data_IF_322030239489
#
_entry.id   IF_322030239489
#
_cell.length_a   1.000
_cell.length_b   1.000
_cell.length_c   1.000
_cell.angle_alpha   90.00
_cell.angle_beta   90.00
_cell.angle_gamma   90.00
#
_symmetry.space_group_name_H-M   'P 1'
#
loop_
_entity.id
_entity.type
_entity.pdbx_description
1 polymer ?
#
# COMPACT_ATOMS: atom_id res chain seq x y z
N UNK A 1 7.84 52.35 -4.68
CA UNK A 1 7.98 50.61 -5.15
C UNK A 1 8.30 50.69 -3.96
N UNK A 2 9.60 49.89 -3.21
CA UNK A 2 9.34 49.01 -1.82
C UNK A 2 8.31 49.44 -0.96
N UNK A 3 7.76 50.77 -0.78
CA UNK A 3 6.57 51.33 0.49
C UNK A 3 5.41 51.00 -0.33
N UNK A 4 5.56 50.71 -1.37
CA UNK A 4 3.79 51.12 -2.40
C UNK A 4 3.78 49.38 -2.31
N UNK A 5 4.79 48.40 -2.22
CA UNK A 5 5.00 47.20 -2.62
C UNK A 5 4.41 46.76 -0.83
N UNK A 6 4.79 46.80 0.15
CA UNK A 6 4.60 46.78 1.07
C UNK A 6 3.33 47.28 1.69
N UNK A 7 2.30 48.34 1.68
CA UNK A 7 1.11 49.23 1.91
C UNK A 7 0.26 48.25 0.71
N UNK A 8 1.01 47.85 -0.66
CA UNK A 8 -0.11 46.66 -0.94
C UNK A 8 -0.73 45.64 -0.14
N UNK A 9 0.39 44.85 -0.36
CA UNK A 9 0.44 43.56 0.70
C UNK A 9 -0.64 43.93 2.05
N UNK A 10 -0.30 44.98 2.79
CA UNK A 10 -1.12 45.18 4.15
C UNK A 10 -2.33 45.52 3.66
N UNK A 11 -2.43 46.33 2.67
CA UNK A 11 -4.13 46.59 2.40
C UNK A 11 -4.63 45.29 1.87
N UNK A 12 -4.30 44.05 1.18
CA UNK A 12 -5.23 42.85 0.96
C UNK A 12 -5.07 41.78 1.89
N UNK A 13 -3.91 42.07 3.45
CA UNK A 13 -4.10 41.18 3.85
C UNK A 13 -5.33 41.83 5.40
N UNK A 14 -5.36 42.76 4.95
CA UNK A 14 -6.52 43.60 5.86
C UNK A 14 -7.58 42.68 6.49
N UNK A 15 -8.34 42.23 5.50
CA UNK A 15 -9.49 41.74 5.78
C UNK A 15 -9.14 39.84 6.88
N UNK A 16 -7.92 39.63 6.64
CA UNK A 16 -7.46 38.19 7.30
C UNK A 16 -7.04 38.20 8.27
N UNK A 17 -6.16 39.34 8.60
CA UNK A 17 -5.15 39.92 10.12
C UNK A 17 -5.79 40.88 10.91
N UNK A 18 -5.46 40.76 12.15
CA UNK A 18 -6.19 41.78 13.06
C UNK A 18 -4.83 42.91 13.09
N UNK A 19 -5.06 44.34 13.95
CA UNK A 19 -4.36 45.45 13.89
C UNK A 19 -2.60 44.78 14.28
N UNK A 20 -2.54 43.80 15.27
CA UNK A 20 -1.06 43.58 15.85
C UNK A 20 -0.62 42.93 14.68
N UNK A 21 -1.34 41.92 14.10
CA UNK A 21 -0.57 40.83 13.08
C UNK A 21 -0.03 42.16 11.80
N UNK A 22 -0.74 43.16 11.67
CA UNK A 22 -0.56 43.66 10.80
C UNK A 22 0.46 44.59 10.90
N UNK A 23 0.86 44.77 11.89
CA UNK A 23 1.76 45.56 12.69
C UNK A 23 3.26 44.49 12.77
N UNK A 24 3.29 43.84 12.72
CA UNK A 24 3.95 42.43 13.07
C UNK A 24 4.27 42.17 11.27
N UNK A 25 3.17 41.87 10.68
CA UNK A 25 4.10 41.95 8.83
C UNK A 25 4.57 43.03 8.44
N UNK A 26 3.92 44.01 8.69
CA UNK A 26 4.98 45.40 8.85
C UNK A 26 6.61 45.35 8.69
N UNK A 27 6.46 45.06 9.85
CA UNK A 27 8.07 44.65 10.46
C UNK A 27 8.69 43.92 9.90
N UNK A 28 8.22 42.61 9.64
CA UNK A 28 8.87 41.58 9.12
C UNK A 28 9.35 41.67 7.02
N UNK A 29 8.19 42.49 6.46
CA UNK A 29 8.06 42.46 5.38
C UNK A 29 9.62 43.86 5.21
N UNK A 30 9.40 44.79 5.83
CA UNK A 30 10.24 46.08 5.83
C UNK A 30 11.94 45.69 6.36
N UNK A 31 12.11 44.29 6.83
CA UNK A 31 13.78 43.65 7.46
C UNK A 31 13.87 42.80 6.35
N UNK A 32 12.76 41.91 5.83
CA UNK A 32 12.98 40.90 5.07
C UNK A 32 13.62 41.94 3.32
N UNK A 33 12.81 42.78 3.33
CA UNK A 33 13.15 43.49 1.90
C UNK A 33 14.00 44.85 2.21
N UNK A 34 15.07 44.67 3.18
CA UNK A 34 16.06 46.09 3.23
C UNK A 34 16.41 46.14 2.02
N UNK A 35 17.25 44.65 2.05
CA UNK A 35 18.68 45.01 1.32
C UNK A 35 18.16 44.06 -0.49
N UNK A 36 17.06 44.33 -0.61
CA UNK A 36 16.10 43.78 -1.73
C UNK A 36 15.80 44.73 -3.09
N UNK A 37 16.38 45.22 -4.37
CA UNK A 37 15.68 46.00 -5.25
C UNK A 37 14.85 45.69 -5.89
N UNK A 38 13.59 46.17 -5.63
CA UNK A 38 12.23 45.36 -6.03
C UNK A 38 12.05 46.72 -7.40
N UNK A 39 12.27 45.44 -8.47
CA UNK A 39 11.95 45.95 -9.90
C UNK A 39 10.73 45.17 -10.61
N UNK A 40 9.95 46.09 -11.52
CA UNK A 40 9.02 45.54 -12.35
C UNK A 40 9.33 44.83 -13.14
N UNK A 41 9.51 43.62 -13.18
CA UNK A 41 9.79 42.57 -14.12
C UNK A 41 8.01 42.29 -15.18
N UNK A 42 7.69 42.57 -16.48
CA UNK A 42 6.35 42.42 -16.23
C UNK A 42 5.85 40.95 -16.44
N UNK A 43 5.24 40.66 -16.18
CA UNK A 43 4.38 38.96 -15.59
C UNK A 43 5.55 37.86 -15.33
N UNK A 44 5.54 37.48 -14.33
CA UNK A 44 5.77 35.86 -14.11
C UNK A 44 4.40 35.38 -14.92
N UNK A 45 5.02 35.00 -15.59
CA UNK A 45 3.67 33.66 -16.51
C UNK A 45 3.61 32.99 -14.84
N UNK A 46 2.40 32.73 -14.74
CA UNK A 46 1.75 31.53 -14.00
C UNK A 46 2.19 30.20 -14.44
N UNK A 47 3.72 29.94 -13.65
CA UNK A 47 3.94 28.33 -14.28
C UNK A 47 2.50 27.66 -14.82
N UNK A 48 2.12 27.45 -15.67
CA UNK A 48 0.61 27.21 -16.35
C UNK A 48 1.38 25.49 -15.93
N UNK A 49 0.51 24.85 -14.50
CA UNK A 49 0.86 23.46 -14.06
C UNK A 49 0.41 22.53 -15.07
N UNK A 50 1.82 21.46 -15.02
CA UNK A 50 1.46 20.95 -16.33
C UNK A 50 0.32 19.47 -15.37
N UNK A 51 -0.20 18.70 -15.77
CA UNK A 51 -1.37 17.90 -15.35
C UNK A 51 -0.51 17.70 -14.02
N UNK A 52 -0.64 17.94 -12.74
CA UNK A 52 0.29 18.08 -11.35
C UNK A 52 0.47 16.42 -11.23
N UNK A 53 -0.66 15.65 -11.45
CA UNK A 53 -1.07 14.31 -11.47
C UNK A 53 -0.13 13.22 -11.95
N UNK A 54 0.14 13.91 -13.24
CA UNK A 54 0.41 13.26 -14.32
C UNK A 54 2.52 13.30 -13.88
N UNK A 55 2.26 14.65 -13.49
CA UNK A 55 3.82 15.39 -12.88
C UNK A 55 4.67 14.27 -11.93
N UNK A 56 3.40 14.17 -10.76
CA UNK A 56 3.68 13.76 -9.43
C UNK A 56 3.78 12.15 -9.42
N UNK A 57 3.46 11.44 -10.91
CA UNK A 57 3.01 10.43 -10.87
C UNK A 57 4.64 10.00 -11.55
N UNK A 58 5.00 10.72 -12.47
CA UNK A 58 6.55 10.30 -13.01
C UNK A 58 7.42 10.65 -12.35
N UNK A 59 7.51 11.65 -11.54
CA UNK A 59 8.51 11.75 -10.08
C UNK A 59 8.62 10.43 -9.26
N UNK A 60 7.38 9.99 -8.96
CA UNK A 60 7.30 8.61 -8.41
C UNK A 60 7.69 7.78 -9.23
N UNK A 61 7.64 7.47 -10.29
CA UNK A 61 7.94 6.41 -11.30
C UNK A 61 9.86 6.33 -11.08
N UNK A 62 10.57 7.47 -11.41
CA UNK A 62 12.07 7.53 -10.93
C UNK A 62 12.19 7.62 -9.88
N UNK A 63 11.48 7.47 -8.46
CA UNK A 63 12.15 7.38 -7.43
C UNK A 63 11.64 5.96 -7.18
N UNK A 64 11.12 5.14 -8.11
CA UNK A 64 11.25 3.51 -8.50
C UNK A 64 10.09 3.28 -7.44
N UNK A 65 9.00 4.24 -7.40
CA UNK A 65 7.60 3.05 -7.46
C UNK A 65 7.02 2.18 -8.41
N UNK A 66 6.57 1.18 -7.63
CA UNK A 66 5.73 0.31 -8.57
C UNK A 66 4.59 1.13 -9.48
N UNK A 67 4.35 0.51 -10.51
CA UNK A 67 2.76 0.17 -11.19
C UNK A 67 1.85 0.52 -10.67
N UNK A 68 1.37 -0.58 -9.29
CA UNK A 68 0.60 -0.54 -8.78
C UNK A 68 0.44 0.30 -8.21
N UNK A 69 1.05 0.86 -7.41
CA UNK A 69 1.22 1.66 -6.40
C UNK A 69 1.24 3.43 -7.49
N UNK A 70 1.89 3.10 -8.37
CA UNK A 70 1.54 4.65 -9.21
C UNK A 70 0.40 4.62 -9.53
N UNK A 71 -0.76 3.83 -9.95
CA UNK A 71 -2.15 3.63 -10.72
C UNK A 71 -3.05 3.99 -8.99
N UNK A 72 -2.57 3.39 -8.00
CA UNK A 72 -3.14 3.79 -6.91
C UNK A 72 -3.06 5.39 -6.21
N UNK A 73 -2.07 5.78 -6.32
CA UNK A 73 -1.54 7.40 -6.12
C UNK A 73 -2.74 7.67 -6.95
N UNK A 74 -2.17 8.20 -8.15
CA UNK A 74 -3.25 8.33 -9.78
C UNK A 74 -4.74 8.29 -9.06
N UNK A 75 -5.03 7.02 -8.76
CA UNK A 75 -6.60 7.18 -8.73
C UNK A 75 -7.33 7.87 -7.58
N UNK A 76 -6.02 7.69 -6.36
CA UNK A 76 -6.81 8.48 -5.48
C UNK A 76 -6.70 10.36 -5.19
N UNK A 77 -5.72 10.80 -6.08
CA UNK A 77 -5.58 11.86 -6.31
C UNK A 77 -6.73 12.56 -7.21
N UNK A 78 -6.67 12.06 -8.62
CA UNK A 78 -7.83 12.17 -9.50
C UNK A 78 -9.40 12.32 -8.61
N UNK A 79 -9.57 11.41 -7.60
CA UNK A 79 -10.49 11.39 -6.73
C UNK A 79 -10.68 12.23 -6.17
N UNK A 80 -10.20 12.75 -5.59
CA UNK A 80 -9.72 13.74 -4.48
C UNK A 80 -10.37 15.10 -5.42
N UNK A 81 -9.04 15.54 -6.22
CA UNK A 81 -9.22 16.62 -7.05
C UNK A 81 -11.00 16.89 -7.73
N UNK A 82 -11.50 15.76 -8.42
CA UNK A 82 -12.75 15.61 -8.78
C UNK A 82 -13.45 15.65 -7.51
N UNK A 83 -13.78 15.17 -6.31
CA UNK A 83 -14.04 15.03 -5.42
C UNK A 83 -14.44 16.89 -5.13
N UNK A 84 -13.51 17.41 -4.74
CA UNK A 84 -13.33 18.87 -4.12
C UNK A 84 -13.97 20.01 -5.09
N UNK A 85 -13.79 19.77 -6.77
CA UNK A 85 -14.02 20.52 -7.58
C UNK A 85 -12.99 21.78 -7.54
N UNK A 86 -11.87 21.75 -7.08
CA UNK A 86 -10.90 22.88 -7.33
C UNK A 86 -9.62 22.24 -8.01
N UNK A 87 -8.88 23.18 -8.19
CA UNK A 87 -6.97 23.09 -8.58
C UNK A 87 -6.91 22.45 -7.76
N UNK A 88 -5.49 21.89 -7.19
CA UNK A 88 -4.72 21.26 -6.25
C UNK A 88 -3.83 22.53 -5.70
N UNK A 89 -3.60 23.95 -6.58
CA UNK A 89 -3.13 25.24 -5.60
C UNK A 89 -4.27 25.67 -4.56
N UNK A 90 -5.60 25.64 -5.01
CA UNK A 90 -6.64 26.50 -4.58
C UNK A 90 -7.28 25.69 -3.13
N UNK A 91 -6.66 23.74 -3.30
CA UNK A 91 -7.10 23.29 -1.74
C UNK A 91 -6.64 23.64 -0.82
N UNK A 92 -7.58 23.52 0.38
CA UNK A 92 -7.37 24.54 1.77
C UNK A 92 -7.31 23.21 2.36
N UNK A 93 -6.77 23.32 3.60
CA UNK A 93 -6.47 21.87 5.09
C UNK A 93 -8.74 21.45 5.10
N UNK A 94 -9.60 22.73 4.84
CA UNK A 94 -10.78 22.39 5.53
C UNK A 94 -11.32 21.40 4.31
N UNK A 95 -10.67 21.85 3.23
CA UNK A 95 -11.26 21.00 1.67
C UNK A 95 -11.01 19.71 2.17
N UNK A 96 -10.02 19.15 2.34
CA UNK A 96 -9.47 18.10 2.75
C UNK A 96 -10.11 17.18 3.80
N UNK A 97 -10.18 17.75 5.11
CA UNK A 97 -11.20 17.40 5.99
C UNK A 97 -12.61 16.62 5.69
N UNK A 98 -12.80 18.06 5.21
CA UNK A 98 -14.74 17.65 4.03
C UNK A 98 -14.37 16.37 3.42
N UNK A 99 -13.55 16.70 2.80
CA UNK A 99 -13.79 15.18 1.20
C UNK A 99 -13.13 14.06 2.06
N UNK A 100 -12.31 13.77 3.48
CA UNK A 100 -11.91 12.72 3.75
C UNK A 100 -13.18 12.37 4.95
N UNK A 101 -13.56 13.07 5.49
CA UNK A 101 -15.24 12.84 6.18
C UNK A 101 -16.63 12.24 5.18
N UNK A 102 -16.23 12.76 4.37
CA UNK A 102 -17.42 12.59 3.08
C UNK A 102 -17.33 11.52 2.45
N UNK A 103 -15.64 10.92 2.03
CA UNK A 103 -15.60 9.69 1.45
C UNK A 103 -15.63 8.46 2.60
N UNK A 104 -15.27 8.74 4.05
CA UNK A 104 -15.66 7.52 5.14
C UNK A 104 -17.09 7.42 5.55
N UNK A 105 -17.68 8.75 5.14
CA UNK A 105 -19.32 7.99 5.38
C UNK A 105 -20.04 7.78 4.06
N UNK A 106 -19.82 8.22 2.87
CA UNK A 106 -20.42 7.67 1.55
C UNK A 106 -20.23 6.44 1.22
N UNK A 107 -18.57 5.94 1.38
CA UNK A 107 -18.39 4.92 1.53
C UNK A 107 -17.86 3.49 2.56
N UNK A 108 -18.25 4.04 3.66
CA UNK A 108 -18.58 3.17 4.88
C UNK A 108 -17.10 2.84 4.97
N UNK A 109 -16.03 3.32 4.52
CA UNK A 109 -14.45 3.48 4.71
C UNK A 109 -14.06 3.19 6.09
N UNK A 110 -13.01 1.98 6.13
CA UNK A 110 -12.17 1.60 7.65
C UNK A 110 -11.67 3.15 8.19
N UNK A 111 -11.49 3.33 8.92
CA UNK A 111 -10.34 4.16 9.54
C UNK A 111 -9.05 4.40 8.87
N UNK A 112 -8.41 3.25 8.62
CA UNK A 112 -6.95 2.83 8.21
C UNK A 112 -7.21 3.11 6.73
N UNK A 113 -8.43 3.08 5.80
CA UNK A 113 -8.37 3.51 4.22
C UNK A 113 -7.93 4.63 4.34
N UNK A 114 -9.01 5.54 5.56
CA UNK A 114 -8.98 7.41 5.45
C UNK A 114 -7.03 7.16 5.82
N UNK A 115 -7.10 6.44 6.55
CA UNK A 115 -4.96 7.09 6.62
C UNK A 115 -4.06 6.85 5.40
N UNK A 116 -4.35 5.79 4.79
CA UNK A 116 -4.42 5.44 3.76
C UNK A 116 -3.81 6.60 2.70
N UNK A 117 -5.23 6.95 2.47
CA UNK A 117 -5.70 8.16 1.42
C UNK A 117 -5.22 9.40 2.31
N UNK A 118 -5.11 9.80 3.17
CA UNK A 118 -3.92 11.20 3.70
C UNK A 118 -2.63 10.94 3.68
N UNK A 119 -2.30 9.56 4.30
CA UNK A 119 -1.01 9.71 3.42
C UNK A 119 -0.28 9.92 2.00
N UNK A 120 -1.39 9.27 0.95
CA UNK A 120 -0.97 9.47 -0.26
C UNK A 120 -1.06 10.59 -1.04
N UNK A 121 -2.14 11.60 -0.24
CA UNK A 121 -2.24 13.00 -0.67
C UNK A 121 -1.28 14.18 -0.01
N UNK A 122 -0.63 13.62 1.56
CA UNK A 122 0.39 13.88 1.84
C UNK A 122 1.70 14.09 0.96
N UNK A 123 1.95 13.10 0.61
CA UNK A 123 2.89 12.70 -0.16
C UNK A 123 2.85 13.79 -1.91
N UNK A 124 1.56 13.99 -1.98
CA UNK A 124 1.60 15.04 -3.65
C UNK A 124 1.54 16.23 -3.02
N UNK A 125 0.61 16.38 -1.85
CA UNK A 125 0.90 18.12 -1.60
C UNK A 125 2.50 18.42 -1.43
N UNK A 126 2.94 17.01 -0.25
CA UNK A 126 4.63 17.48 -0.09
C UNK A 126 5.44 18.20 -1.39
N UNK A 127 4.96 16.91 -2.42
CA UNK A 127 5.80 17.06 -3.32
C UNK A 127 5.40 18.61 -4.10
N UNK A 128 4.74 18.71 -4.24
CA UNK A 128 3.96 20.28 -4.83
C UNK A 128 4.60 21.64 -4.35
N UNK A 129 5.16 21.47 -2.90
CA UNK A 129 5.78 22.12 -1.59
C UNK A 129 6.91 22.33 -2.02
N UNK A 130 7.38 20.87 -2.42
CA UNK A 130 9.28 20.84 -2.96
C UNK A 130 9.14 21.06 -4.03
N UNK A 131 8.36 21.22 -4.91
CA UNK A 131 8.55 21.83 -6.75
C UNK A 131 8.01 23.51 -6.56
N UNK A 132 8.10 23.99 -5.57
CA UNK A 132 7.45 25.19 -5.63
C UNK A 132 5.83 25.72 -5.78
N UNK A 133 4.77 24.52 -6.32
CA UNK A 133 3.72 24.85 -6.81
C UNK A 133 2.84 25.62 -5.95
N UNK A 134 3.04 25.30 -4.67
CA UNK A 134 2.60 26.22 -3.33
C UNK A 134 3.68 26.17 -2.10
N UNK A 135 2.95 27.21 -1.48
CA UNK A 135 3.89 27.58 -0.67
C UNK A 135 3.58 26.75 0.63
N UNK A 136 2.85 25.95 1.21
CA UNK A 136 3.08 25.06 2.27
C UNK A 136 1.80 23.61 1.80
N UNK A 137 1.63 23.09 2.49
CA UNK A 137 0.77 21.50 1.86
C UNK A 137 -0.13 21.72 3.10
N UNK A 138 -1.44 21.74 2.49
CA UNK A 138 -2.56 21.67 3.21
C UNK A 138 -2.65 20.83 4.33
N UNK A 139 -2.35 19.30 3.71
CA UNK A 139 -2.61 18.20 4.38
C UNK A 139 -1.32 17.58 5.78
N UNK A 140 -0.49 19.27 5.89
CA UNK A 140 0.45 19.45 7.18
C UNK A 140 -0.74 19.16 8.42
N UNK A 141 -1.36 19.86 8.45
CA UNK A 141 -2.44 19.83 9.90
C UNK A 141 -3.18 18.66 10.06
N UNK A 142 -3.52 17.78 8.92
CA UNK A 142 -4.70 16.64 9.36
C UNK A 142 -2.87 15.45 9.48
N UNK A 143 -3.46 15.46 11.12
CA UNK A 143 -2.65 13.97 11.90
C UNK A 143 -3.19 12.92 11.36
N UNK A 144 -2.25 11.89 11.42
CA UNK A 144 -2.29 10.22 11.56
C UNK A 144 -3.61 9.85 12.07
N UNK A 145 -4.57 8.92 11.39
CA UNK A 145 -6.27 8.49 12.32
C UNK A 145 -5.90 7.69 12.88
N UNK A 146 -6.33 7.57 13.81
CA UNK A 146 -6.00 6.79 15.48
C UNK A 146 -6.98 5.73 14.92
N UNK A 147 -5.98 4.37 14.89
CA UNK A 147 -7.21 3.26 14.65
C UNK A 147 -6.58 2.42 15.83
N UNK A 148 -7.62 1.22 15.91
CA UNK A 148 -7.47 0.44 17.36
C UNK A 148 -6.25 -0.64 16.91
N UNK A 149 -5.43 -0.83 17.76
CA UNK A 149 -4.52 -2.70 17.23
C UNK A 149 -5.44 -3.88 17.85
N UNK A 150 -6.00 -4.50 16.85
CA UNK A 150 -6.81 -5.70 16.73
C UNK A 150 -5.86 -6.73 16.80
N UNK A 151 -6.05 -7.43 17.68
CA UNK A 151 -5.44 -9.10 17.01
C UNK A 151 -6.17 -9.28 16.25
N UNK A 152 -5.44 -10.26 14.81
CA UNK A 152 -5.77 -10.93 13.66
C UNK A 152 -5.76 -12.45 14.09
N UNK A 153 -7.07 -12.75 13.72
CA UNK A 153 -7.21 -14.26 14.41
C UNK A 153 -6.37 -14.92 13.31
N UNK A 154 -5.89 -16.29 13.59
CA UNK A 154 -5.13 -17.03 13.25
C UNK A 154 -6.04 -18.36 12.89
N UNK A 155 -5.50 -19.35 11.95
CA UNK A 155 -6.28 -20.79 12.01
C UNK A 155 -5.74 -21.19 13.33
N UNK A 156 -6.54 -22.67 14.12
CA UNK A 156 -6.32 -23.21 14.51
C UNK A 156 -6.17 -24.74 13.66
N UNK A 157 -5.21 -25.53 14.16
CA UNK A 157 -5.04 -26.71 13.77
C UNK A 157 -5.70 -27.81 13.12
N UNK A 158 -7.15 -27.65 13.60
CA UNK A 158 -8.36 -27.99 13.28
C UNK A 158 -8.78 -28.14 12.26
N UNK A 159 -8.91 -26.25 12.04
CA UNK A 159 -9.10 -25.47 10.76
C UNK A 159 -8.15 -26.01 9.70
N UNK A 160 -7.38 -26.41 9.90
CA UNK A 160 -6.27 -26.40 8.88
C UNK A 160 -6.69 -27.94 8.23
N UNK A 161 -6.89 -28.53 9.12
CA UNK A 161 -7.16 -29.86 8.73
C UNK A 161 -8.22 -30.00 8.23
N UNK A 162 -9.39 -29.35 8.63
CA UNK A 162 -11.08 -29.08 7.78
C UNK A 162 -10.64 -28.67 6.40
N UNK A 163 -9.77 -27.83 5.90
CA UNK A 163 -9.62 -27.36 4.99
C UNK A 163 -8.60 -28.13 4.01
N UNK A 164 -7.69 -28.84 4.68
CA UNK A 164 -7.45 -30.02 3.69
C UNK A 164 -8.04 -31.29 2.82
N UNK A 165 -9.35 -31.93 4.21
CA UNK A 165 -10.06 -32.86 4.01
C UNK A 165 -11.16 -32.47 2.58
N UNK A 166 -11.30 -31.06 2.85
CA UNK A 166 -12.28 -30.16 1.84
C UNK A 166 -12.27 -30.22 0.86
N UNK A 167 -10.72 -30.25 0.60
CA UNK A 167 -10.25 -30.08 -0.95
C UNK A 167 -10.80 -31.25 -1.80
N UNK A 168 -11.64 -30.22 -3.16
CA UNK A 168 -12.09 -31.57 -4.53
C UNK A 168 -11.06 -31.68 -4.84
N UNK A 169 -9.93 -31.31 -5.00
CA UNK A 169 -8.77 -31.49 -5.57
C UNK A 169 -7.51 -31.18 -5.28
N UNK A 170 -6.26 -31.96 -6.08
CA UNK A 170 -4.70 -32.40 -5.63
C UNK A 170 -4.25 -30.72 -5.85
N UNK A 171 -5.04 -29.86 -7.09
CA UNK A 171 -4.29 -28.29 -7.06
C UNK A 171 -4.57 -27.61 -5.68
N UNK A 172 -5.92 -28.09 -5.16
CA UNK A 172 -6.20 -26.76 -4.63
C UNK A 172 -5.69 -26.88 -2.84
N UNK A 173 -5.65 -28.78 -2.68
CA UNK A 173 -5.04 -29.01 -1.76
C UNK A 173 -3.33 -28.46 -0.90
N UNK A 174 -2.94 -29.09 -2.14
CA UNK A 174 -1.17 -28.37 -2.45
C UNK A 174 -0.84 -27.22 -2.47
N UNK A 175 -2.09 -26.06 -2.82
CA UNK A 175 -2.14 -24.70 -2.19
C UNK A 175 -2.30 -24.61 -0.89
N UNK A 176 -2.91 -25.06 -0.76
CA UNK A 176 -3.28 -24.86 1.31
C UNK A 176 -1.77 -24.87 1.58
N UNK A 177 -1.17 -25.86 1.63
CA UNK A 177 0.08 -26.74 2.04
C UNK A 177 0.83 -25.82 1.69
N UNK A 178 1.12 -25.60 0.91
CA UNK A 178 2.60 -24.50 0.39
C UNK A 178 2.26 -22.90 1.52
N UNK A 179 0.59 -23.14 1.28
CA UNK A 179 0.96 -21.74 1.48
C UNK A 179 0.68 -21.65 3.66
N UNK A 180 0.35 -22.79 4.08
CA UNK A 180 0.41 -23.13 5.92
C UNK A 180 2.01 -23.96 5.81
N UNK A 181 2.76 -24.09 5.55
CA UNK A 181 3.90 -24.37 5.59
C UNK A 181 5.29 -23.42 5.06
N UNK A 182 5.08 -23.03 3.65
CA UNK A 182 6.11 -21.94 4.09
C UNK A 182 5.91 -20.79 4.40
N UNK A 183 4.71 -20.36 4.72
CA UNK A 183 3.73 -18.66 4.84
C UNK A 183 4.79 -17.70 3.68
N UNK A 184 4.69 -17.81 2.45
CA UNK A 184 5.27 -17.14 1.38
C UNK A 184 3.97 -16.43 1.35
N UNK A 185 3.98 -15.25 0.32
CA UNK A 185 2.85 -14.33 0.08
C UNK A 185 2.30 -15.03 -1.14
N UNK A 186 1.08 -14.91 -1.42
CA UNK A 186 -0.08 -15.54 -2.32
C UNK A 186 1.20 -15.14 -3.62
N UNK A 187 1.52 -13.52 -3.79
CA UNK A 187 1.69 -12.97 -5.23
C UNK A 187 3.51 -13.64 -5.31
N UNK A 188 4.07 -14.37 -4.68
CA UNK A 188 5.10 -14.52 -4.58
C UNK A 188 4.92 -16.07 -5.32
N UNK A 189 3.85 -17.02 -4.59
CA UNK A 189 3.65 -18.50 -5.24
C UNK A 189 2.93 -18.07 -6.33
N UNK A 190 1.98 -17.72 -6.80
CA UNK A 190 1.70 -17.85 -8.16
C UNK A 190 2.51 -17.52 -9.44
N UNK A 191 4.00 -16.82 -8.95
CA UNK A 191 5.17 -16.12 -9.92
C UNK A 191 6.28 -18.08 -10.39
N UNK A 192 5.61 -18.76 -9.00
CA UNK A 192 7.09 -19.75 -8.87
C UNK A 192 6.31 -21.11 -10.27
N UNK A 193 7.72 -21.39 -10.98
CA UNK A 193 7.34 -22.92 -12.08
C UNK A 193 7.73 -23.45 -11.25
N UNK A 194 7.25 -24.56 -12.06
CA UNK A 194 7.59 -26.29 -11.63
C UNK A 194 8.87 -26.46 -11.33
N UNK A 195 9.85 -25.54 -12.01
CA UNK A 195 11.68 -25.78 -11.85
C UNK A 195 12.02 -25.18 -10.83
N UNK A 196 11.28 -24.31 -10.59
CA UNK A 196 11.64 -23.16 -9.52
C UNK A 196 11.76 -24.64 -7.68
N UNK A 197 11.08 -25.56 -8.12
CA UNK A 197 10.99 -26.19 -6.63
C UNK A 197 11.70 -27.12 -6.72
N UNK A 198 13.04 -27.06 -5.35
CA UNK A 198 14.20 -28.06 -5.18
C UNK A 198 13.14 -29.54 -3.78
N UNK A 199 12.08 -30.33 -4.74
CA UNK A 199 12.22 -31.22 -3.78
C UNK A 199 12.99 -32.32 -2.91
N UNK A 200 14.61 -32.20 -3.34
CA UNK A 200 15.15 -32.73 -2.46
C UNK A 200 15.13 -32.08 -0.85
N UNK A 201 15.13 -30.93 -1.15
CA UNK A 201 15.41 -29.93 0.17
C UNK A 201 14.41 -29.46 0.84
N UNK A 202 13.40 -29.76 0.17
CA UNK A 202 12.02 -28.85 0.53
C UNK A 202 12.14 -27.50 0.32
N UNK A 203 12.76 -26.66 -0.84
CA UNK A 203 12.69 -25.27 -0.66
C UNK A 203 12.58 -24.74 -2.03
N UNK A 204 12.48 -23.41 -2.38
CA UNK A 204 12.35 -22.59 -3.42
C UNK A 204 12.47 -21.33 -2.86
N UNK A 205 12.83 -20.54 -4.23
CA UNK A 205 13.43 -19.30 -3.96
C UNK A 205 12.71 -18.19 -4.69
N UNK A 206 12.11 -17.47 -3.72
CA UNK A 206 11.11 -16.50 -4.05
C UNK A 206 11.45 -15.05 -4.10
N UNK A 207 10.50 -14.36 -5.17
CA UNK A 207 11.28 -12.84 -5.57
C UNK A 207 10.06 -11.78 -4.40
N UNK A 208 10.62 -11.14 -3.71
CA UNK A 208 9.78 -10.05 -2.67
C UNK A 208 9.73 -8.74 -3.49
N UNK A 209 9.36 -7.94 -2.34
CA UNK A 209 8.97 -6.66 -2.88
C UNK A 209 10.64 -6.04 -3.20
N UNK A 210 10.71 -5.17 -4.10
CA UNK A 210 12.26 -4.63 -4.36
C UNK A 210 12.78 -5.79 -5.21
N UNK A 211 12.51 -6.43 -5.77
CA UNK A 211 13.80 -7.53 -6.42
C UNK A 211 14.15 -8.50 -5.71
N UNK A 212 13.79 -8.52 -4.18
CA UNK A 212 14.90 -8.85 -3.07
C UNK A 212 14.66 -10.95 -3.04
N UNK A 213 15.42 -11.57 -3.23
CA UNK A 213 15.37 -12.95 -3.42
C UNK A 213 15.07 -13.71 -1.71
N UNK A 214 14.52 -14.44 -1.57
CA UNK A 214 14.84 -15.23 -0.56
C UNK A 214 14.68 -16.75 -0.26
N UNK A 215 15.74 -17.65 0.23
CA UNK A 215 14.64 -18.76 0.73
C UNK A 215 13.61 -19.40 1.01
N UNK A 216 12.61 -20.20 0.99
CA UNK A 216 11.63 -20.56 1.76
C UNK A 216 11.62 -22.14 1.40
N UNK A 217 11.13 -22.61 2.98
CA UNK A 217 11.05 -24.08 2.97
C UNK A 217 9.73 -24.27 3.14
N UNK A 218 9.50 -25.79 2.66
CA UNK A 218 8.09 -26.42 2.97
C UNK A 218 8.31 -27.53 3.83
N UNK A 219 7.38 -28.57 4.34
CA UNK A 219 7.41 -29.29 4.93
C UNK A 219 7.01 -30.48 3.98
N UNK A 220 7.32 -31.88 4.64
CA UNK A 220 7.36 -33.34 3.68
C UNK A 220 6.25 -33.22 3.17
N UNK A 221 4.59 -33.37 4.19
CA UNK A 221 2.90 -33.09 3.82
C UNK A 221 3.27 -32.10 2.28
N UNK A 222 3.46 -31.21 2.26
CA UNK A 222 3.50 -29.92 1.10
C UNK A 222 4.16 -30.64 -0.08
N UNK A 223 5.50 -31.42 -0.23
CA UNK A 223 6.37 -31.82 -0.71
C UNK A 223 5.73 -33.21 -1.57
N UNK A 224 4.86 -34.11 -0.90
CA UNK A 224 3.93 -35.06 -1.48
C UNK A 224 2.94 -34.48 -2.24
N UNK A 225 1.93 -33.71 -1.75
CA UNK A 225 0.56 -32.90 -1.86
C UNK A 225 0.96 -31.84 -3.64
N UNK A 226 2.37 -31.51 -3.33
CA UNK A 226 2.68 -30.89 -4.57
C UNK A 226 3.11 -31.74 -5.65
N UNK A 227 4.05 -32.70 -5.35
CA UNK A 227 4.01 -34.15 -6.39
C UNK A 227 2.68 -34.35 -6.68
N UNK A 228 2.20 -35.07 -6.27
CA UNK A 228 0.39 -35.99 -6.73
C UNK A 228 -0.12 -34.42 -7.33
N UNK A 229 0.22 -33.22 -6.99
CA UNK A 229 -0.70 -32.20 -7.89
C UNK A 229 -0.16 -32.37 -9.57
N UNK A 230 1.29 -31.99 -9.32
CA UNK A 230 2.11 -32.26 -10.57
C UNK A 230 1.94 -33.50 -11.34
N UNK A 231 2.28 -34.74 -10.96
CA UNK A 231 1.49 -35.82 -11.44
C UNK A 231 0.14 -36.18 -12.25
N UNK A 232 -0.98 -35.10 -11.65
CA UNK A 232 -2.63 -35.03 -12.18
C UNK A 232 -2.34 -33.91 -12.85
N UNK A 233 -1.41 -33.64 -13.73
CA UNK A 233 -1.33 -32.33 -14.51
C UNK A 233 -1.06 -32.59 -16.07
N UNK A 234 -2.17 -32.33 -16.91
CA UNK A 234 -1.68 -33.29 -17.96
C UNK A 234 -1.46 -32.08 -19.23
N UNK A 235 -1.13 -30.52 -18.58
CA UNK A 235 -0.94 -29.36 -19.67
C UNK A 235 0.77 -29.21 -19.30
N UNK A 236 1.12 -29.00 -20.34
CA UNK A 236 2.53 -28.16 -21.00
C UNK A 236 3.15 -26.83 -19.75
N UNK A 237 2.21 -25.95 -19.16
CA UNK A 237 2.02 -24.61 -18.95
C UNK A 237 3.65 -25.15 -17.69
N UNK A 238 4.65 -23.91 -17.87
CA UNK A 238 5.75 -24.03 -16.77
C UNK A 238 5.39 -23.64 -15.50
N UNK A 239 4.51 -23.24 -15.48
CA UNK A 239 3.70 -22.53 -14.01
C UNK A 239 3.55 -23.67 -12.93
N UNK A 240 4.19 -23.34 -11.64
CA UNK A 240 3.87 -24.66 -10.92
C UNK A 240 2.64 -24.61 -10.14
N UNK A 241 1.31 -23.49 -10.46
CA UNK A 241 0.07 -23.51 -10.19
C UNK A 241 -0.27 -23.26 -11.65
N UNK A 242 -1.50 -24.14 -11.95
CA UNK A 242 -2.58 -23.19 -12.66
C UNK A 242 -3.95 -23.32 -12.71
N UNK A 243 -4.84 -22.74 -13.47
CA UNK A 243 -6.09 -23.11 -13.67
C UNK A 243 -6.70 -24.53 -14.03
N UNK A 244 -7.86 -24.99 -13.33
CA UNK A 244 -8.85 -26.27 -13.42
C UNK A 244 -8.90 -26.01 -14.65
N UNK A 245 -9.57 -25.28 -15.60
CA UNK A 245 -10.26 -24.81 -16.94
C UNK A 245 -9.23 -25.07 -18.03
N UNK A 246 -9.30 -25.78 -19.28
CA UNK A 246 -8.51 -24.98 -20.44
C UNK A 246 -8.50 -24.11 -20.61
N UNK A 247 -7.43 -22.84 -21.23
CA UNK A 247 -6.18 -23.59 -21.84
C UNK A 247 -5.43 -23.69 -20.34
N UNK A 248 -6.00 -23.77 -19.28
CA UNK A 248 -5.02 -24.20 -18.07
C UNK A 248 -3.68 -22.95 -17.62
N UNK A 249 -4.06 -21.88 -17.99
CA UNK A 249 -3.51 -20.70 -17.57
C UNK A 249 -2.47 -20.61 -16.13
N UNK A 250 -1.80 -19.97 -16.38
CA UNK A 250 -1.12 -19.45 -14.54
C UNK A 250 -2.05 -19.32 -13.90
N UNK A 251 -2.69 -19.32 -12.97
CA UNK A 251 -2.71 -18.89 -11.25
C UNK A 251 -3.19 -17.87 -10.85
N UNK A 252 -3.74 -17.05 -11.05
CA UNK A 252 -4.06 -15.42 -10.14
C UNK A 252 -4.29 -15.28 -9.15
N UNK A 253 -3.63 -14.53 -8.20
CA UNK A 253 -4.24 -14.14 -7.24
C UNK A 253 -5.71 -14.02 -6.85
N UNK A 254 -6.62 -13.58 -7.26
CA UNK A 254 -8.01 -13.38 -7.97
C UNK A 254 -8.32 -15.23 -7.28
N UNK A 255 -7.91 -16.06 -8.29
CA UNK A 255 -8.06 -17.30 -8.52
C UNK A 255 -8.22 -18.01 -7.05
N UNK A 256 -6.70 -18.06 -6.35
CA UNK A 256 -6.60 -18.38 -5.61
C UNK A 256 -7.32 -18.07 -4.27
N UNK A 257 -7.54 -16.50 -4.20
CA UNK A 257 -8.75 -15.77 -3.34
C UNK A 257 -10.08 -16.22 -3.44
N UNK A 258 -10.53 -16.75 -4.62
CA UNK A 258 -12.08 -17.18 -4.81
C UNK A 258 -11.99 -18.65 -4.15
N UNK A 259 -10.92 -19.41 -4.72
CA UNK A 259 -10.96 -20.88 -3.64
C UNK A 259 -10.89 -20.71 -3.02
N UNK A 260 -10.31 -20.12 -1.66
CA UNK A 260 -10.19 -19.86 -0.61
C UNK A 260 -11.38 -19.44 -0.07
N UNK A 261 -11.82 -18.50 -0.52
CA UNK A 261 -13.65 -18.34 -0.02
C UNK A 261 -14.29 -18.70 -0.23
N UNK A 262 -14.25 -19.37 -1.26
CA UNK A 262 -15.19 -20.87 -1.81
C UNK A 262 -15.50 -21.83 -0.51
N UNK A 263 -14.08 -22.33 -0.36
CA UNK A 263 -13.61 -23.24 1.28
C UNK A 263 -14.05 -22.70 2.54
N UNK A 264 -14.04 -21.56 2.54
CA UNK A 264 -14.14 -21.01 3.81
C UNK A 264 -15.77 -20.90 4.00
N UNK A 265 -16.46 -20.50 2.72
CA UNK A 265 -18.14 -20.70 2.67
C UNK A 265 -18.67 -21.87 3.44
N UNK A 266 -17.80 -23.43 2.51
CA UNK A 266 -18.66 -24.24 2.71
C UNK A 266 -18.53 -24.50 3.88
N UNK A 267 -17.59 -24.18 4.97
CA UNK A 267 -16.78 -24.92 6.37
C UNK A 267 -17.49 -23.78 7.19
N UNK A 268 -17.89 -22.93 6.90
CA UNK A 268 -18.37 -21.85 8.15
C UNK A 268 -17.33 -21.18 8.89
N UNK A 269 -15.87 -21.57 8.00
CA UNK A 269 -15.11 -20.90 8.53
C UNK A 269 -14.98 -19.10 8.57
N UNK A 270 -14.44 -17.84 9.03
CA UNK A 270 -14.81 -16.63 9.39
C UNK A 270 -13.46 -16.10 7.92
N UNK A 271 -13.27 -15.57 6.84
CA UNK A 271 -12.38 -15.21 6.38
C UNK A 271 -11.49 -15.84 5.82
N UNK A 272 -11.58 -17.48 5.38
CA UNK A 272 -10.41 -17.53 4.50
C UNK A 272 -9.68 -16.80 3.41
N UNK A 273 -8.64 -16.53 3.57
CA UNK A 273 -7.37 -15.63 2.76
C UNK A 273 -5.99 -16.31 2.59
N UNK A 274 -5.35 -15.62 2.09
CA UNK A 274 -3.63 -16.19 2.04
C UNK A 274 -2.79 -15.80 2.97
N UNK A 275 -3.21 -14.49 3.75
CA UNK A 275 -2.43 -13.66 4.69
C UNK A 275 -2.65 -14.03 5.98
N UNK A 276 -4.08 -15.16 6.51
CA UNK A 276 -4.38 -15.91 7.68
C UNK A 276 -3.17 -16.81 7.85
N UNK A 277 -2.71 -17.77 6.74
CA UNK A 277 -1.91 -18.71 6.72
C UNK A 277 -0.61 -18.60 7.35
N UNK A 278 -0.06 -17.42 6.08
CA UNK A 278 1.38 -16.75 6.87
C UNK A 278 1.02 -16.14 8.08
N UNK A 279 0.16 -15.49 8.80
CA UNK A 279 0.28 -15.36 10.00
C UNK A 279 0.14 -16.44 11.05
N UNK A 280 -0.51 -17.21 10.84
CA UNK A 280 -0.70 -19.28 11.66
C UNK A 280 0.44 -19.43 11.60
N UNK A 281 1.24 -19.46 10.39
CA UNK A 281 2.68 -20.43 10.86
C UNK A 281 3.44 -19.00 11.50
N UNK A 282 3.39 -17.56 11.53
CA UNK A 282 4.47 -16.79 12.13
C UNK A 282 4.31 -16.98 13.60
N UNK A 283 2.60 -16.96 14.34
CA UNK A 283 2.23 -17.03 15.50
C UNK A 283 2.88 -18.40 16.12
N UNK A 284 2.19 -19.58 15.45
CA UNK A 284 2.61 -20.73 15.75
C UNK A 284 4.48 -21.54 15.66
N UNK A 285 5.04 -20.67 15.14
CA UNK A 285 6.45 -20.13 14.85
C UNK A 285 6.74 -19.98 16.67
N UNK A 286 6.25 -18.78 16.84
CA UNK A 286 6.41 -18.02 18.33
C UNK A 286 6.46 -18.63 19.39
N UNK A 287 4.88 -19.16 19.31
CA UNK A 287 4.59 -20.04 20.04
C UNK A 287 5.40 -21.51 20.74
N UNK A 288 5.91 -21.65 19.61
CA UNK A 288 6.94 -22.97 19.70
C UNK A 288 8.32 -22.20 20.05
N UNK A 289 8.60 -20.95 20.59
CA UNK A 289 9.31 -20.66 21.11
C UNK A 289 10.61 -20.31 19.81
N UNK A 290 10.19 -20.22 18.95
CA UNK A 290 11.62 -19.55 17.72
C UNK A 290 11.52 -17.94 18.01
N UNK A 291 12.58 -17.28 18.32
CA UNK A 291 12.84 -16.23 18.08
C UNK A 291 12.52 -14.99 16.96
N UNK A 292 11.92 -14.14 17.16
CA UNK A 292 11.00 -13.38 16.46
C UNK A 292 11.86 -12.40 15.34
N UNK A 293 13.48 -12.42 15.84
CA UNK A 293 14.48 -12.44 14.95
C UNK A 293 14.25 -13.47 13.34
N UNK A 294 14.38 -14.98 13.52
CA UNK A 294 14.28 -15.92 12.93
C UNK A 294 13.40 -15.74 12.27
N UNK A 295 11.86 -15.42 12.96
CA UNK A 295 10.03 -15.40 12.24
C UNK A 295 10.66 -14.24 11.00
N UNK A 296 11.06 -13.29 11.81
CA UNK A 296 11.15 -12.08 10.39
C UNK A 296 12.01 -12.32 9.04
N UNK A 297 12.94 -13.62 9.36
CA UNK A 297 14.20 -13.76 8.56
C UNK A 297 13.29 -14.78 7.94
N UNK A 298 12.55 -15.88 8.38
CA UNK A 298 11.64 -16.55 7.87
C UNK A 298 10.26 -16.23 6.99
N UNK A 299 9.82 -14.95 7.23
CA UNK A 299 8.70 -14.62 6.40
C UNK A 299 9.52 -13.63 5.20
N UNK A 300 10.65 -12.89 5.61
CA UNK A 300 11.05 -11.60 4.67
C UNK A 300 10.81 -10.55 5.07
N UNK A 301 10.27 -10.41 6.18
CA UNK A 301 10.41 -9.15 6.83
C UNK A 301 10.94 -7.86 6.85
N UNK A 302 11.04 -6.89 6.31
CA UNK A 302 12.28 -5.61 6.06
C UNK A 302 12.46 -4.64 7.40
N UNK A 303 10.70 -5.00 8.40
CA UNK A 303 10.87 -4.46 9.43
C UNK A 303 10.74 -5.46 10.73
N UNK A 304 11.20 -5.39 11.73
CA UNK A 304 10.99 -6.24 12.91
C UNK A 304 9.41 -6.10 13.03
N UNK A 305 9.00 -4.22 13.33
CA UNK A 305 7.57 -4.18 13.68
C UNK A 305 6.46 -5.03 12.98
N UNK A 306 6.80 -5.16 11.53
CA UNK A 306 6.30 -6.55 10.65
C UNK A 306 5.31 -7.13 11.16
N UNK A 307 6.73 -8.05 12.26
CA UNK A 307 6.39 -9.07 12.75
C UNK A 307 6.36 -9.05 14.20
N UNK A 308 6.33 -8.32 14.52
CA UNK A 308 5.94 -7.82 15.76
C UNK A 308 4.14 -7.60 16.08
N UNK A 309 3.62 -7.45 14.56
CA UNK A 309 1.65 -7.63 14.77
C UNK A 309 1.18 -9.04 14.84
N UNK A 310 2.21 -10.13 15.03
CA UNK A 310 2.03 -11.58 15.03
C UNK A 310 1.88 -11.76 16.35
#
# INVERSE_FOLDING_TARGET
MKKELINEIQRQMLPHLNNEQLLQLQRILTEVLRDVTVCYEAQHDEKQMPDATNAFVSAKRIEGCSEKTLKYYRKTIEAMLSGIGKTAQQITTEDLRRYLTAYQSQRRSSKVTIDNIRRILSSFFSWLEDEDFIIKSPVRRIHKVKTAKLVKDTYTDEALELMRDSCSCARDLAVIDLLASSGMRVGEMIMLNREDINFNERECVVVGKGNKERLVYFDARTKIHLQNYLESRTDANPALFVSLKAPHNRLMIGGVETMLRGLGKRLNLTKVHPHKFRRTLATSAIDKGMPIEQVQQLLGHQKIDTTMHY
#
